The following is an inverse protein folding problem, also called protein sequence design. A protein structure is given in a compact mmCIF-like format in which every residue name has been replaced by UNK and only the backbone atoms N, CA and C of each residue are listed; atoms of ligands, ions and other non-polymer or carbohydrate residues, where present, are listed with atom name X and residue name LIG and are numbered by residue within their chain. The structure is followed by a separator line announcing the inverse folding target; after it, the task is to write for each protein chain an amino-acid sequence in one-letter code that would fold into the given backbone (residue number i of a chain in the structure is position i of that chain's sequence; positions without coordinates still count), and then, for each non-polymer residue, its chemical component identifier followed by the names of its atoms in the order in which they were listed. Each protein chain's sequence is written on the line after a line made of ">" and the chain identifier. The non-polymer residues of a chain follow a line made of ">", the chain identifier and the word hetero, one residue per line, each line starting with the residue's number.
data_IF_835684563423
#
_entry.id   IF_835684563423
#
_cell.length_a   1.000
_cell.length_b   1.000
_cell.length_c   1.000
_cell.angle_alpha   90.00
_cell.angle_beta   90.00
_cell.angle_gamma   90.00
#
_symmetry.space_group_name_H-M   'P 1'
#
loop_
_entity.id
_entity.type
_entity.pdbx_description
1 polymer ?
#
# COMPACT_ATOMS: atom_id res chain seq x y z
N UNK A 1 -11.36 -25.34 6.58
CA UNK A 1 -11.24 -24.04 6.61
C UNK A 1 -9.81 -24.07 7.09
N UNK A 2 -8.76 -23.14 6.70
CA UNK A 2 -7.36 -22.66 7.07
C UNK A 2 -8.17 -21.54 7.93
N UNK A 3 -7.48 -20.77 9.14
CA UNK A 3 -7.26 -19.91 9.43
C UNK A 3 -5.92 -19.26 9.54
N UNK A 4 -5.73 -17.91 9.10
CA UNK A 4 -4.73 -17.27 9.20
C UNK A 4 -4.71 -15.88 9.91
N UNK A 5 -3.73 -16.28 11.09
CA UNK A 5 -3.76 -15.04 11.94
C UNK A 5 -2.65 -13.68 11.28
N UNK A 6 -2.83 -12.58 10.61
CA UNK A 6 -2.45 -11.64 10.18
C UNK A 6 -1.89 -10.63 11.13
N UNK A 7 -0.48 -10.90 11.36
CA UNK A 7 -0.15 -10.01 12.87
C UNK A 7 -0.26 -7.98 12.13
N UNK A 8 -0.58 -7.27 12.32
CA UNK A 8 -0.33 -5.53 11.81
C UNK A 8 -0.28 -4.72 12.98
N UNK A 9 -0.20 -3.78 12.51
CA UNK A 9 -0.40 -2.48 13.66
C UNK A 9 -1.48 -1.96 14.01
N UNK A 10 -2.34 -1.70 13.03
CA UNK A 10 -3.64 -1.75 12.91
C UNK A 10 -3.91 -1.43 11.63
N UNK A 11 -5.35 -1.21 10.96
CA UNK A 11 -6.06 -1.86 9.51
C UNK A 11 -6.90 0.08 9.29
N UNK A 12 -5.60 0.78 9.65
CA UNK A 12 -5.78 2.15 8.76
C UNK A 12 -5.76 1.85 7.15
N UNK A 13 -6.18 3.09 6.62
CA UNK A 13 -5.76 2.91 4.98
C UNK A 13 -4.22 3.26 4.96
N UNK A 14 -3.62 2.71 4.55
CA UNK A 14 -2.39 2.36 4.46
C UNK A 14 -1.96 1.76 3.02
N UNK A 15 -0.44 1.41 2.17
CA UNK A 15 -0.24 0.26 1.47
C UNK A 15 -0.19 -0.86 1.79
N UNK A 16 0.05 -0.95 2.92
CA UNK A 16 0.06 -2.43 3.88
C UNK A 16 -1.21 -3.11 4.14
N UNK A 17 -2.17 -2.29 4.42
CA UNK A 17 -3.32 -2.50 4.81
C UNK A 17 -4.27 -2.94 3.55
N UNK A 18 -4.01 -1.80 2.60
CA UNK A 18 -4.97 -1.73 1.82
C UNK A 18 -4.54 -3.34 0.66
N UNK A 19 -3.07 -3.51 0.59
CA UNK A 19 -2.82 -4.98 -0.01
C UNK A 19 -3.51 -6.10 0.68
N UNK A 20 -3.30 -6.11 1.74
CA UNK A 20 -3.80 -7.21 2.79
C UNK A 20 -5.17 -7.64 2.77
N UNK A 21 -6.02 -6.02 2.30
CA UNK A 21 -7.86 -6.14 2.09
C UNK A 21 -7.82 -6.53 0.81
N UNK A 22 -6.57 -5.72 -0.41
CA UNK A 22 -7.35 -6.36 -1.96
C UNK A 22 -7.05 -8.27 -1.80
N UNK A 23 -6.17 -8.66 -1.43
CA UNK A 23 -5.64 -10.11 -1.26
C UNK A 23 -7.55 -10.95 -0.34
N UNK A 24 -7.54 -10.26 1.03
CA UNK A 24 -8.63 -10.75 1.35
C UNK A 24 -10.10 -10.71 0.80
N UNK A 25 -10.38 -9.81 0.00
CA UNK A 25 -11.41 -9.92 -0.58
C UNK A 25 -11.44 -10.81 -2.37
N UNK A 26 -10.33 -11.01 -2.69
CA UNK A 26 -9.76 -12.37 -3.96
C UNK A 26 -9.59 -13.74 -3.27
N UNK A 27 -9.46 -14.02 -2.31
CA UNK A 27 -9.21 -15.75 -1.64
C UNK A 27 -10.61 -15.91 -1.28
N UNK A 28 -10.58 -17.15 -1.84
CA UNK A 28 -11.86 -17.96 -0.95
C UNK A 28 -12.01 -17.98 0.36
N UNK A 29 -12.78 -17.59 0.82
CA UNK A 29 -13.39 -17.42 1.71
C UNK A 29 -13.78 -18.52 2.89
N UNK A 30 -14.49 -19.68 2.03
CA UNK A 30 -15.04 -21.02 2.39
C UNK A 30 -13.31 -21.81 2.83
N UNK A 31 -12.68 -21.43 1.91
CA UNK A 31 -11.17 -22.16 2.26
C UNK A 31 -10.20 -21.72 3.03
N UNK A 32 -9.93 -20.67 2.72
CA UNK A 32 -9.15 -19.48 3.69
C UNK A 32 -9.63 -18.05 4.61
N UNK A 33 -9.29 -17.96 5.89
CA UNK A 33 -10.21 -17.08 6.44
C UNK A 33 -9.20 -16.53 7.09
N UNK A 34 -9.01 -15.05 7.13
CA UNK A 34 -8.18 -14.16 8.04
C UNK A 34 -8.66 -13.76 9.24
N UNK A 35 -8.20 -13.79 10.31
CA UNK A 35 -7.92 -12.72 11.49
C UNK A 35 -7.13 -11.65 11.82
N UNK A 36 -7.02 -11.35 12.43
CA UNK A 36 -6.14 -9.74 12.88
C UNK A 36 -5.86 -10.01 14.19
N UNK A 37 -4.57 -9.73 14.11
CA UNK A 37 -3.75 -9.21 15.39
C UNK A 37 -3.46 -7.81 15.79
N UNK A 38 -3.76 -6.86 16.12
CA UNK A 38 -3.81 -5.67 16.49
C UNK A 38 -3.19 -5.09 17.65
N UNK A 39 -2.31 -4.12 17.36
CA UNK A 39 -2.18 -3.34 18.64
C UNK A 39 -2.74 -1.73 19.22
N UNK A 40 -3.14 -1.78 20.52
CA UNK A 40 -4.16 -0.90 20.98
C UNK A 40 -5.54 -1.62 20.49
N UNK A 41 -6.32 -0.32 20.90
CA UNK A 41 -8.21 -0.88 20.79
C UNK A 41 -8.66 0.04 19.54
N UNK A 42 -7.99 0.25 18.69
CA UNK A 42 -8.36 0.87 17.32
C UNK A 42 -7.62 -0.02 16.45
N UNK A 43 -9.04 -0.77 15.77
CA UNK A 43 -8.96 -1.75 14.20
C UNK A 43 -8.96 -0.89 13.04
N UNK A 44 -8.88 0.26 12.97
CA UNK A 44 -8.90 1.34 11.78
C UNK A 44 -9.64 1.31 10.84
N UNK A 45 -9.78 1.71 10.06
CA UNK A 45 -10.33 1.70 8.45
C UNK A 45 -11.23 0.82 8.20
N UNK A 46 -10.98 -0.16 8.21
CA UNK A 46 -11.43 -1.40 7.51
C UNK A 46 -11.81 -2.61 8.37
N UNK A 47 -12.19 -2.02 9.13
CA UNK A 47 -12.98 -3.09 10.71
C UNK A 47 -14.13 -3.49 10.42
N UNK A 48 -14.82 -2.78 9.95
CA UNK A 48 -16.40 -3.21 9.55
C UNK A 48 -16.62 -4.06 8.20
N UNK A 49 -15.58 -3.69 7.47
CA UNK A 49 -15.31 -4.73 5.95
C UNK A 49 -14.82 -6.16 6.56
N UNK A 50 -13.96 -6.09 7.37
CA UNK A 50 -12.99 -7.10 7.73
C UNK A 50 -14.23 -7.93 9.04
N UNK A 51 -15.08 -7.53 8.99
CA UNK A 51 -15.74 -7.87 10.10
C UNK A 51 -17.42 -8.52 9.11
N UNK A 52 -17.48 -8.23 8.46
CA UNK A 52 -18.44 -8.71 7.34
C UNK A 52 -17.76 -9.94 6.60
N UNK A 53 -16.73 -9.84 6.33
CA UNK A 53 -15.72 -11.02 5.56
C UNK A 53 -15.86 -11.84 6.53
N UNK A 54 -16.08 -12.04 7.48
CA UNK A 54 -16.10 -12.93 9.13
C UNK A 54 -14.66 -13.44 9.47
N UNK A 55 -14.03 -12.05 9.32
CA UNK A 55 -12.72 -11.93 10.15
C UNK A 55 -12.93 -11.74 11.71
N UNK A 56 -12.08 -11.79 12.22
CA UNK A 56 -12.00 -11.50 13.80
C UNK A 56 -10.48 -10.38 14.12
N UNK A 57 -11.01 -9.25 15.38
CA UNK A 57 -9.97 -8.61 15.95
C UNK A 57 -9.31 -9.32 17.06
N UNK A 58 -8.09 -9.50 17.36
CA UNK A 58 -7.20 -9.67 18.67
C UNK A 58 -6.83 -8.62 19.13
N UNK A 59 -6.76 -8.10 20.40
CA UNK A 59 -6.03 -6.50 20.84
C UNK A 59 -5.09 -7.45 21.34
N UNK A 60 -3.78 -6.32 21.55
CA UNK A 60 -2.54 -6.86 21.98
C UNK A 60 -1.94 -5.60 22.73
N UNK A 61 -1.36 -5.30 23.43
CA UNK A 61 -0.32 -4.41 24.01
C UNK A 61 0.68 -3.55 23.42
N UNK A 62 1.03 -2.76 23.25
CA UNK A 62 2.37 -2.42 22.95
C UNK A 62 3.41 -2.51 23.37
N UNK A 63 4.38 -3.57 22.77
CA UNK A 63 5.67 -3.84 23.22
C UNK A 63 6.44 -2.72 23.74
N UNK A 64 6.37 -1.57 23.15
CA UNK A 64 7.46 -0.44 23.58
C UNK A 64 7.04 -0.40 25.20
N UNK A 65 5.42 -0.55 25.68
CA UNK A 65 5.47 -0.15 27.07
C UNK A 65 5.26 -1.02 27.94
N UNK A 66 5.42 -2.53 27.64
CA UNK A 66 5.50 -3.43 28.65
C UNK A 66 5.59 -4.21 27.75
N UNK A 67 7.40 -4.87 27.73
CA UNK A 67 7.59 -6.22 26.68
C UNK A 67 6.98 -7.82 27.25
N UNK A 68 7.31 -7.47 29.39
CA UNK A 68 6.79 -8.95 29.39
C UNK A 68 5.07 -8.98 29.03
N UNK A 69 4.44 -8.24 29.72
CA UNK A 69 3.16 -8.13 29.45
C UNK A 69 2.11 -8.41 28.05
N UNK A 70 3.32 -7.61 27.06
CA UNK A 70 2.93 -8.48 25.24
C UNK A 70 3.64 -9.94 24.70
N UNK A 71 4.59 -10.07 25.96
CA UNK A 71 5.11 -11.64 25.18
C UNK A 71 4.22 -12.95 26.21
N UNK A 72 3.35 -12.50 27.23
CA UNK A 72 2.44 -13.22 28.29
C UNK A 72 1.04 -13.41 27.38
N UNK A 73 0.56 -11.58 27.09
CA UNK A 73 -0.56 -11.99 25.93
C UNK A 73 -0.06 -12.76 24.53
N UNK A 74 0.92 -12.68 23.90
CA UNK A 74 1.10 -13.91 22.98
C UNK A 74 1.05 -15.37 23.63
N UNK A 75 1.91 -15.69 24.15
CA UNK A 75 2.11 -17.04 25.16
C UNK A 75 0.47 -17.30 25.63
N UNK A 76 -0.63 -16.91 25.88
CA UNK A 76 -1.90 -16.64 26.36
C UNK A 76 -2.82 -17.35 25.19
N UNK A 77 -2.62 -16.43 24.35
CA UNK A 77 -3.35 -16.39 23.17
C UNK A 77 -2.91 -17.74 22.22
N UNK A 78 -1.54 -18.09 22.00
CA UNK A 78 -1.25 -19.14 21.00
C UNK A 78 -1.89 -20.25 21.89
N UNK A 79 -1.68 -20.61 23.15
CA UNK A 79 -2.42 -21.60 24.16
C UNK A 79 -3.57 -21.77 24.07
N UNK A 80 -4.81 -20.83 24.18
CA UNK A 80 -5.61 -21.04 23.59
C UNK A 80 -6.16 -21.11 22.49
N UNK A 81 -5.36 -20.76 21.46
CA UNK A 81 -5.97 -20.26 20.11
C UNK A 81 -5.33 -21.44 19.23
N UNK A 82 -4.11 -22.03 19.37
CA UNK A 82 -3.15 -22.73 18.49
C UNK A 82 -4.00 -24.25 17.68
N UNK A 83 -5.02 -24.68 18.13
CA UNK A 83 -5.10 -25.50 17.21
C UNK A 83 -6.83 -25.00 16.17
N UNK A 84 -6.56 -23.27 15.89
CA UNK A 84 -7.40 -22.70 15.58
C UNK A 84 -6.61 -22.73 14.10
N UNK A 85 -5.44 -22.15 14.80
CA UNK A 85 -4.75 -21.25 13.40
C UNK A 85 -3.88 -22.10 12.64
N UNK A 86 -3.67 -22.78 11.43
CA UNK A 86 -2.45 -22.75 10.48
C UNK A 86 -1.48 -22.64 10.40
N UNK A 87 -1.89 -20.80 10.46
CA UNK A 87 -0.41 -19.65 9.72
C UNK A 87 -1.00 -18.52 10.62
N UNK A 88 0.79 -18.02 10.78
CA UNK A 88 0.88 -17.21 11.25
C UNK A 88 1.37 -15.84 10.68
N UNK A 89 1.33 -14.99 9.90
CA UNK A 89 1.38 -13.97 8.90
C UNK A 89 2.04 -12.63 9.37
N UNK A 90 3.12 -12.34 9.99
CA UNK A 90 3.88 -11.17 10.23
C UNK A 90 4.32 -10.27 9.59
N UNK A 91 3.05 -8.88 9.20
CA UNK A 91 3.28 -7.79 8.40
C UNK A 91 4.61 -6.89 9.27
N UNK A 92 5.53 -6.38 8.72
CA UNK A 92 6.49 -5.50 9.10
C UNK A 92 7.67 -5.12 8.33
N UNK A 93 7.97 -3.51 9.17
CA UNK A 93 9.04 -3.17 7.79
C UNK A 93 10.35 -2.92 8.92
N UNK A 94 10.70 -4.33 10.17
CA UNK A 94 11.56 -4.23 11.19
C UNK A 94 11.74 -4.96 12.03
N UNK A 95 12.83 -5.97 12.10
CA UNK A 95 12.81 -6.91 13.05
C UNK A 95 13.27 -6.72 14.41
N UNK A 96 13.47 -5.50 14.57
CA UNK A 96 13.67 -4.89 16.17
C UNK A 96 11.94 -5.90 17.14
N UNK A 97 11.08 -6.30 16.65
CA UNK A 97 10.32 -7.15 17.77
C UNK A 97 10.15 -8.10 16.77
N UNK A 98 10.75 -9.24 17.22
CA UNK A 98 9.71 -10.34 16.60
C UNK A 98 9.46 -11.49 18.14
N UNK A 99 9.03 -11.05 19.06
CA UNK A 99 8.37 -11.80 19.75
C UNK A 99 6.86 -12.45 19.66
N UNK A 100 6.10 -12.14 18.71
CA UNK A 100 4.96 -12.58 18.22
C UNK A 100 5.46 -13.95 17.44
N UNK A 101 6.15 -13.48 16.27
CA UNK A 101 6.89 -14.72 15.71
C UNK A 101 7.73 -15.95 17.02
N UNK A 102 8.24 -15.20 17.63
CA UNK A 102 9.26 -16.67 18.35
C UNK A 102 7.75 -17.25 19.51
N UNK A 103 6.83 -16.73 20.23
CA UNK A 103 5.78 -17.06 20.27
C UNK A 103 4.61 -18.09 19.37
N UNK A 104 4.87 -17.62 18.50
CA UNK A 104 3.92 -18.49 17.30
C UNK A 104 5.02 -19.76 16.85
N UNK A 105 6.38 -20.05 16.98
CA UNK A 105 7.11 -20.87 16.70
C UNK A 105 6.88 -21.94 17.79
N UNK A 106 7.23 -21.39 19.31
CA UNK A 106 7.39 -22.08 20.30
C UNK A 106 5.76 -22.49 20.39
N UNK A 107 4.66 -22.38 20.08
CA UNK A 107 3.55 -22.78 19.75
C UNK A 107 3.13 -24.18 19.10
N UNK A 108 4.67 -23.71 17.92
CA UNK A 108 4.86 -25.13 16.49
C UNK A 108 3.14 -24.25 15.66
N UNK A 109 3.31 -23.45 14.94
CA UNK A 109 2.26 -22.90 14.36
C UNK A 109 2.85 -23.20 12.66
N UNK A 110 2.09 -24.32 12.42
CA UNK A 110 3.07 -25.00 10.52
C UNK A 110 3.27 -23.90 9.89
N UNK A 111 2.47 -22.96 9.70
CA UNK A 111 3.21 -21.77 8.53
C UNK A 111 3.26 -20.40 9.27
N UNK A 112 4.45 -20.14 9.14
CA UNK A 112 5.21 -18.66 9.57
C UNK A 112 5.28 -17.74 8.87
N UNK A 113 4.84 -16.89 8.56
CA UNK A 113 5.18 -16.27 7.34
C UNK A 113 5.89 -14.34 7.64
N UNK A 114 7.24 -14.35 7.75
CA UNK A 114 7.38 -12.56 7.28
C UNK A 114 6.80 -12.32 6.61
N UNK A 115 6.58 -10.61 6.33
CA UNK A 115 6.58 -10.17 5.14
C UNK A 115 6.54 -8.51 5.13
N UNK A 116 7.58 -8.43 4.45
CA UNK A 116 8.63 -6.87 4.05
C UNK A 116 7.89 -6.31 3.11
N UNK A 117 7.13 -4.76 3.53
CA UNK A 117 6.14 -4.05 2.73
C UNK A 117 7.16 -2.35 2.54
N UNK A 118 8.31 -2.39 3.09
CA UNK A 118 8.81 -1.44 2.84
C UNK A 118 10.68 -1.26 2.86
N UNK A 119 11.17 -0.75 2.09
CA UNK A 119 12.95 -0.16 1.92
C UNK A 119 13.30 0.29 3.42
N UNK A 120 12.56 0.82 4.07
CA UNK A 120 13.26 2.06 5.85
C UNK A 120 11.82 2.05 6.24
N UNK A 121 12.68 1.96 7.60
CA UNK A 121 12.30 1.83 9.00
C UNK A 121 11.63 3.20 9.14
N UNK A 122 10.82 3.24 9.90
CA UNK A 122 10.26 4.42 10.02
C UNK A 122 11.85 5.35 11.49
N UNK A 123 11.64 6.13 10.55
CA UNK A 123 13.37 6.92 11.74
C UNK A 123 13.19 7.76 13.11
N UNK A 124 13.45 7.28 13.88
CA UNK A 124 13.31 7.64 15.80
C UNK A 124 14.65 7.35 16.15
N UNK A 125 14.98 8.88 16.95
CA UNK A 125 16.14 8.93 17.89
C UNK A 125 16.91 7.61 18.42
N UNK A 126 16.40 6.39 18.24
CA UNK A 126 17.42 5.14 18.85
C UNK A 126 17.47 3.83 17.53
N UNK A 127 17.32 4.67 16.18
CA UNK A 127 17.58 4.17 15.02
C UNK A 127 18.87 3.04 15.41
N UNK A 128 19.85 3.64 15.74
CA UNK A 128 20.87 2.55 15.55
C UNK A 128 20.39 1.49 16.63
N UNK A 129 20.33 1.17 17.62
CA UNK A 129 19.73 0.24 18.66
C UNK A 129 18.76 -0.40 17.72
N UNK A 130 17.57 -0.04 16.99
CA UNK A 130 17.04 -1.07 16.10
C UNK A 130 17.98 -1.93 14.87
N UNK A 131 18.53 -0.85 14.21
CA UNK A 131 19.72 -1.56 13.58
C UNK A 131 20.17 -3.29 14.01
N UNK A 132 20.77 -2.64 15.40
CA UNK A 132 21.40 -3.63 15.95
C UNK A 132 20.40 -5.10 16.16
N UNK A 133 18.96 -4.26 16.89
CA UNK A 133 18.37 -5.87 17.56
C UNK A 133 17.93 -6.54 15.69
N UNK A 134 17.57 -5.60 14.57
CA UNK A 134 17.63 -6.17 13.32
C UNK A 134 18.53 -6.96 12.60
N UNK A 135 19.83 -7.17 12.92
CA UNK A 135 20.71 -7.87 12.60
C UNK A 135 21.20 -8.81 13.25
N UNK A 136 20.49 -8.89 14.61
CA UNK A 136 20.81 -9.90 15.48
C UNK A 136 19.54 -10.64 15.49
N UNK A 137 18.21 -9.90 15.34
CA UNK A 137 17.07 -10.74 14.83
C UNK A 137 17.52 -11.57 13.70
N UNK A 138 17.48 -11.12 12.54
CA UNK A 138 18.02 -11.93 10.92
C UNK A 138 18.47 -12.54 11.07
N UNK A 139 19.90 -13.20 11.94
CA UNK A 139 20.62 -14.24 11.59
C UNK A 139 19.29 -15.25 12.85
N UNK A 140 18.27 -14.82 13.43
CA UNK A 140 17.32 -16.08 14.08
C UNK A 140 15.94 -16.28 13.04
N UNK A 141 16.17 -15.64 12.11
CA UNK A 141 15.02 -15.73 11.04
C UNK A 141 14.88 -17.13 10.54
N UNK A 142 15.80 -17.78 10.06
CA UNK A 142 15.42 -19.33 10.22
C UNK A 142 15.21 -20.07 10.50
N UNK A 143 15.24 -19.96 11.43
CA UNK A 143 15.03 -20.68 12.74
C UNK A 143 13.19 -20.13 13.60
N UNK A 144 12.65 -19.26 13.22
CA UNK A 144 11.63 -18.63 13.20
C UNK A 144 10.42 -18.92 12.48
N UNK A 145 10.79 -18.40 11.33
CA UNK A 145 10.14 -18.48 10.07
C UNK A 145 9.57 -19.55 9.42
N UNK A 146 8.55 -19.64 8.52
CA UNK A 146 8.97 -20.93 7.57
C UNK A 146 9.07 -20.64 6.16
N UNK A 147 8.09 -19.26 6.01
CA UNK A 147 8.30 -18.57 4.61
C UNK A 147 8.64 -17.27 4.61
N UNK A 148 9.96 -16.83 3.79
CA UNK A 148 10.05 -14.82 4.01
C UNK A 148 9.14 -14.50 2.48
N UNK A 149 8.45 -13.07 2.70
CA UNK A 149 7.63 -12.56 1.37
C UNK A 149 8.22 -11.15 1.37
N UNK A 150 8.16 -10.53 0.31
CA UNK A 150 8.39 -9.15 -0.06
C UNK A 150 7.63 -8.75 -1.08
N UNK A 151 7.72 -7.33 -1.02
CA UNK A 151 6.81 -7.00 -1.71
C UNK A 151 7.83 -6.04 -2.99
N UNK A 152 9.38 -6.24 -2.80
CA UNK A 152 10.41 -5.46 -3.47
C UNK A 152 11.81 -6.38 -3.36
N UNK A 153 12.52 -6.39 -4.11
CA UNK A 153 14.26 -6.76 -3.85
C UNK A 153 14.33 -5.74 -2.89
N UNK A 154 14.50 -4.31 -2.74
CA UNK A 154 14.90 -3.58 -1.64
C UNK A 154 14.25 -3.80 -0.85
N UNK A 155 12.88 -4.22 -0.88
CA UNK A 155 12.51 -4.33 0.86
C UNK A 155 12.69 -5.77 1.51
N UNK A 156 12.95 -7.09 0.57
CA UNK A 156 13.72 -8.21 0.67
C UNK A 156 15.06 -7.51 1.21
N UNK A 157 16.51 -6.71 1.02
CA UNK A 157 17.29 -6.90 0.95
C UNK A 157 17.39 -5.57 2.46
N UNK A 158 16.29 -4.87 2.60
CA UNK A 158 16.03 -3.94 3.81
C UNK A 158 16.00 -4.73 5.40
N UNK A 159 14.74 -6.17 4.89
CA UNK A 159 14.58 -6.57 6.43
C UNK A 159 15.39 -7.97 6.37
N UNK A 160 15.59 -8.42 5.35
CA UNK A 160 16.42 -9.91 5.29
C UNK A 160 17.95 -9.67 5.28
N UNK A 161 18.41 -8.72 4.25
CA UNK A 161 19.99 -8.53 4.24
C UNK A 161 20.24 -9.19 2.88
N UNK A 162 18.94 -9.47 1.59
CA UNK A 162 18.68 -9.95 0.27
C UNK A 162 17.54 -10.74 0.00
N UNK A 163 18.06 -11.25 -0.78
CA UNK A 163 16.94 -12.02 -1.27
C UNK A 163 16.81 -13.46 -1.16
N UNK A 164 17.75 -14.28 -0.23
CA UNK A 164 18.10 -14.95 0.76
C UNK A 164 18.04 -14.78 1.67
N UNK A 165 18.19 -15.70 2.93
CA UNK A 165 18.73 -15.81 4.59
C UNK A 165 18.55 -17.35 4.79
N UNK A 166 20.04 -17.48 5.13
CA UNK A 166 20.02 -19.21 5.41
C UNK A 166 19.88 -19.83 4.33
N UNK A 167 18.83 -21.14 4.05
CA UNK A 167 18.74 -21.35 3.39
C UNK A 167 17.45 -21.37 2.45
N UNK A 168 16.67 -20.26 3.26
CA UNK A 168 15.57 -20.06 2.63
C UNK A 168 15.50 -18.53 1.61
N UNK A 169 14.93 -18.90 0.44
CA UNK A 169 15.11 -17.80 -0.69
C UNK A 169 13.49 -16.97 0.11
N UNK A 170 13.44 -16.04 -0.28
CA UNK A 170 12.61 -14.83 -0.32
C UNK A 170 11.52 -14.65 -1.38
N UNK A 171 10.14 -15.00 -1.34
CA UNK A 171 9.41 -14.92 -2.26
C UNK A 171 8.61 -13.68 -2.72
N UNK A 172 8.74 -12.79 -3.82
CA UNK A 172 8.57 -12.20 -4.21
C UNK A 172 6.84 -11.80 -3.92
N UNK A 173 5.96 -11.05 -3.30
CA UNK A 173 4.34 -10.86 -3.03
C UNK A 173 4.35 -9.54 -3.66
N UNK A 174 4.20 -9.20 -4.95
CA UNK A 174 3.41 -7.82 -5.14
C UNK A 174 2.44 -7.37 -4.86
N UNK A 175 2.33 -6.01 -4.43
CA UNK A 175 1.21 -5.68 -3.66
C UNK A 175 0.48 -5.13 -5.23
N UNK A 176 -0.51 -6.36 -5.59
CA UNK A 176 -1.10 -6.20 -6.82
C UNK A 176 -2.55 -5.17 -6.44
N UNK A 177 -3.34 -4.97 -7.34
CA UNK A 177 -4.28 -4.30 -7.67
C UNK A 177 -5.75 -5.07 -8.35
N UNK A 178 -6.46 -4.89 -8.21
CA UNK A 178 -8.18 -5.17 -8.87
C UNK A 178 -8.06 -4.76 -10.24
N UNK A 179 -7.38 -5.37 -11.10
CA UNK A 179 -7.15 -4.56 -12.65
C UNK A 179 -8.85 -4.35 -13.20
N UNK A 180 -9.84 -5.02 -12.70
CA UNK A 180 -11.01 -4.89 -13.45
C UNK A 180 -11.84 -3.52 -12.45
N UNK A 181 -11.64 -3.75 -11.50
CA UNK A 181 -11.95 -2.62 -10.26
C UNK A 181 -12.12 -1.44 -11.05
N UNK A 182 -10.49 -1.12 -11.04
CA UNK A 182 -10.01 0.09 -11.42
C UNK A 182 -9.70 0.55 -13.29
N UNK A 183 -10.22 -0.59 -14.04
CA UNK A 183 -10.15 -0.45 -15.56
C UNK A 183 -11.23 0.99 -15.88
N UNK A 184 -10.70 1.72 -16.42
CA UNK A 184 -11.69 2.83 -17.52
C UNK A 184 -12.92 2.70 -17.66
N UNK A 185 -13.93 3.10 -17.38
CA UNK A 185 -15.05 3.27 -17.21
C UNK A 185 -15.66 4.36 -17.88
N UNK A 186 -16.50 4.71 -18.89
CA UNK A 186 -16.86 6.08 -19.38
C UNK A 186 -18.56 6.47 -18.72
N UNK A 187 -18.85 5.55 -17.90
CA UNK A 187 -20.20 5.99 -18.24
C UNK A 187 -19.83 6.59 -16.04
N UNK A 188 -18.87 6.15 -15.32
CA UNK A 188 -17.88 6.41 -14.26
C UNK A 188 -17.56 7.71 -14.54
N UNK A 189 -16.39 7.86 -15.55
CA UNK A 189 -16.16 9.23 -16.07
C UNK A 189 -17.22 10.51 -15.79
N UNK A 190 -18.15 10.31 -16.57
CA UNK A 190 -19.62 10.95 -17.08
C UNK A 190 -20.35 11.41 -16.05
N UNK A 191 -20.34 9.84 -14.81
CA UNK A 191 -21.43 10.28 -13.59
C UNK A 191 -20.47 11.36 -12.66
N UNK A 192 -18.95 11.43 -12.43
CA UNK A 192 -18.09 11.95 -11.55
C UNK A 192 -18.06 13.31 -12.12
N UNK A 193 -17.97 13.12 -13.79
CA UNK A 193 -17.78 14.77 -13.74
C UNK A 193 -18.96 15.62 -13.88
N UNK A 194 -20.26 14.89 -13.95
CA UNK A 194 -21.44 15.46 -13.79
C UNK A 194 -21.71 16.11 -12.55
N UNK A 195 -21.17 14.96 -11.12
CA UNK A 195 -21.65 15.44 -10.03
C UNK A 195 -20.79 16.20 -9.35
N UNK A 196 -19.55 16.29 -9.55
CA UNK A 196 -18.41 17.56 -9.09
C UNK A 196 -18.41 18.55 -10.69
N UNK A 197 -19.36 18.92 -11.29
CA UNK A 197 -19.03 20.22 -12.29
C UNK A 197 -17.89 19.94 -13.12
N UNK A 198 -17.21 18.94 -13.62
CA UNK A 198 -15.72 19.04 -14.24
C UNK A 198 -16.23 18.55 -15.74
N UNK A 199 -17.41 18.67 -16.59
CA UNK A 199 -17.35 18.30 -17.77
C UNK A 199 -16.80 19.11 -18.52
N UNK A 200 -16.40 19.89 -18.78
CA UNK A 200 -15.63 21.10 -19.19
C UNK A 200 -14.61 21.48 -18.92
N UNK A 201 -13.67 20.82 -18.21
CA UNK A 201 -12.89 20.63 -17.68
C UNK A 201 -11.55 20.02 -17.50
N UNK A 202 -10.19 20.54 -17.47
CA UNK A 202 -8.78 19.56 -17.85
C UNK A 202 -8.68 18.77 -16.27
N UNK A 203 -8.89 17.79 -15.98
CA UNK A 203 -8.95 17.56 -14.57
C UNK A 203 -7.32 16.78 -14.15
N UNK A 204 -6.97 17.63 -13.40
CA UNK A 204 -5.24 16.92 -12.71
C UNK A 204 -5.85 16.25 -11.33
N UNK A 205 -5.21 15.37 -11.33
CA UNK A 205 -6.01 14.42 -9.92
C UNK A 205 -4.64 14.22 -9.46
N UNK A 206 -4.66 13.86 -7.96
CA UNK A 206 -3.79 13.12 -7.11
C UNK A 206 -3.96 12.16 -5.83
N UNK A 207 -3.86 11.01 -5.78
CA UNK A 207 -4.52 10.23 -4.45
C UNK A 207 -3.35 9.76 -3.78
N UNK A 208 -3.58 10.50 -2.69
CA UNK A 208 -1.97 10.13 -1.23
C UNK A 208 -2.75 10.96 -0.19
N UNK A 209 -2.10 10.12 0.86
CA UNK A 209 -1.95 10.74 2.30
C UNK A 209 -1.20 12.39 2.15
N UNK A 210 -1.77 13.20 2.96
CA UNK A 210 -1.23 14.53 3.05
C UNK A 210 -0.10 14.44 4.10
N UNK A 211 1.18 13.94 3.51
CA UNK A 211 2.47 13.45 4.10
C UNK A 211 3.44 15.07 3.34
N UNK A 212 5.02 15.31 4.39
CA UNK A 212 5.57 15.96 3.29
C UNK A 212 6.24 14.94 2.30
N UNK A 213 6.33 13.79 2.18
CA UNK A 213 7.10 12.77 0.87
C UNK A 213 6.02 13.33 0.02
N UNK A 214 4.86 13.32 0.15
CA UNK A 214 3.98 13.13 -1.27
C UNK A 214 3.78 14.55 -1.82
N UNK A 215 4.45 15.67 -1.23
CA UNK A 215 4.94 17.20 -1.36
C UNK A 215 3.83 17.70 -2.23
N UNK A 216 2.65 17.77 -1.47
CA UNK A 216 1.20 18.14 -2.12
C UNK A 216 1.43 19.71 -2.56
N UNK A 217 2.47 20.68 -1.51
CA UNK A 217 2.99 21.65 -1.83
C UNK A 217 2.95 22.32 -3.24
N UNK A 218 3.88 20.82 -3.89
CA UNK A 218 4.56 21.25 -5.11
C UNK A 218 3.18 21.08 -6.36
N UNK A 219 2.64 20.02 -6.06
CA UNK A 219 0.83 19.58 -6.40
C UNK A 219 0.54 20.95 -6.67
N UNK A 220 0.04 21.85 -5.65
CA UNK A 220 -0.28 22.83 -6.08
C UNK A 220 0.22 24.29 -6.24
N UNK A 221 0.96 24.31 -6.46
CA UNK A 221 2.25 25.48 -7.29
C UNK A 221 2.34 25.03 -8.61
N UNK A 222 2.33 23.52 -9.36
CA UNK A 222 2.14 22.90 -10.38
C UNK A 222 0.77 23.28 -11.25
N UNK A 223 -0.41 23.25 -10.15
CA UNK A 223 -1.95 23.70 -10.48
C UNK A 223 -2.07 24.54 -10.44
N UNK A 224 -1.23 26.01 -9.74
CA UNK A 224 -1.18 27.56 -10.17
C UNK A 224 -0.58 27.91 -11.24
N UNK A 225 -0.05 27.30 -12.06
CA UNK A 225 0.82 27.72 -13.13
C UNK A 225 0.62 26.75 -14.00
N UNK A 226 -0.31 25.76 -14.02
CA UNK A 226 -1.14 24.97 -14.69
C UNK A 226 -2.61 26.12 -15.57
N UNK A 227 -2.99 26.54 -14.59
CA UNK A 227 -4.27 27.46 -14.48
C UNK A 227 -4.39 28.83 -15.06
N UNK A 228 -2.93 29.40 -14.79
CA UNK A 228 -2.58 30.62 -15.39
C UNK A 228 -2.67 30.09 -17.28
N UNK A 229 -2.15 28.97 -17.64
CA UNK A 229 -1.49 28.55 -18.63
C UNK A 229 -3.10 28.85 -19.65
N UNK A 230 -3.99 27.83 -19.01
CA UNK A 230 -5.28 27.28 -19.28
C UNK A 230 -6.36 27.30 -18.45
N UNK A 231 -7.17 28.53 -18.34
CA UNK A 231 -8.25 28.64 -16.73
C UNK A 231 -9.57 27.38 -17.02
N UNK A 232 -9.35 26.45 -18.04
CA UNK A 232 -9.92 24.84 -17.95
C UNK A 232 -9.88 24.03 -16.96
N UNK A 233 -8.20 24.30 -16.55
CA UNK A 233 -7.96 23.54 -15.58
C UNK A 233 -8.53 23.21 -14.37
N UNK A 234 -8.78 21.98 -13.74
CA UNK A 234 -9.25 21.49 -12.34
C UNK A 234 -8.31 20.73 -11.52
N UNK A 235 -8.41 20.96 -10.24
CA UNK A 235 -7.49 19.63 -9.74
C UNK A 235 -8.03 19.15 -8.82
N UNK A 236 -8.16 17.73 -8.34
CA UNK A 236 -8.61 17.30 -6.87
C UNK A 236 -7.68 16.06 -6.82
N UNK A 237 -7.83 16.38 -5.33
CA UNK A 237 -6.92 15.97 -4.41
C UNK A 237 -7.44 14.98 -3.23
N UNK A 238 -7.23 13.64 -3.24
CA UNK A 238 -8.03 12.03 -2.45
C UNK A 238 -6.90 11.88 -1.58
N UNK A 239 -7.44 12.11 -0.44
CA UNK A 239 -6.64 11.52 0.91
C UNK A 239 -7.03 12.49 1.96
N UNK A 240 -6.20 12.03 3.08
CA UNK A 240 -6.34 12.34 4.54
C UNK A 240 -4.86 12.84 4.85
N UNK A 241 -4.42 13.87 6.11
CA UNK A 241 -3.13 13.57 6.52
C UNK A 241 -2.93 14.87 7.22
N UNK A 242 -1.47 14.64 8.33
CA UNK A 242 -1.28 15.88 9.01
C UNK A 242 -1.50 17.07 8.06
N UNK A 243 -0.57 17.19 6.93
CA UNK A 243 -0.88 18.50 6.23
C UNK A 243 -1.81 19.37 5.84
N UNK A 244 -3.23 18.72 5.52
CA UNK A 244 -4.67 18.89 5.01
C UNK A 244 -4.70 20.00 5.39
N UNK A 245 -4.73 20.40 6.71
CA UNK A 245 -5.45 21.78 6.80
C UNK A 245 -4.42 23.05 6.48
N UNK A 246 -2.97 22.84 6.12
CA UNK A 246 -2.09 23.71 5.79
C UNK A 246 -2.25 23.57 4.39
N UNK A 247 -2.39 22.37 3.89
CA UNK A 247 -2.55 23.04 2.44
C UNK A 247 -3.80 23.57 1.98
N UNK A 248 -4.92 23.21 2.89
CA UNK A 248 -5.83 24.33 2.17
C UNK A 248 -6.20 26.02 2.46
N UNK A 249 -5.37 26.13 3.88
CA UNK A 249 -4.86 27.59 3.64
C UNK A 249 -4.19 27.98 3.01
N UNK A 250 -3.16 27.67 1.71
CA UNK A 250 -2.16 28.09 1.19
C UNK A 250 -3.42 28.39 -0.13
N UNK A 251 -4.52 26.87 -0.72
CA UNK A 251 -4.92 27.09 -1.50
C UNK A 251 -5.88 28.34 -1.04
N UNK A 252 -6.82 28.67 0.05
CA UNK A 252 -7.17 29.83 0.55
C UNK A 252 -5.97 31.37 -0.05
N UNK A 253 -5.07 31.07 0.23
CA UNK A 253 -4.38 31.97 -0.21
C UNK A 253 -3.62 32.58 -1.16
N UNK A 254 -3.35 31.63 -2.55
CA UNK A 254 -3.77 31.64 -3.51
C UNK A 254 -5.29 31.86 -3.88
N UNK A 255 -5.82 32.13 -4.09
CA UNK A 255 -7.24 32.15 -4.52
C UNK A 255 -7.71 31.15 -5.36
N UNK A 256 -7.35 29.58 -4.78
CA UNK A 256 -7.32 28.58 -5.66
C UNK A 256 -8.36 27.52 -5.19
N UNK A 257 -9.59 28.32 -4.59
CA UNK A 257 -10.65 27.21 -4.31
C UNK A 257 -11.85 26.91 -4.86
N UNK A 258 -11.84 27.31 -5.95
CA UNK A 258 -12.65 27.17 -7.35
C UNK A 258 -11.69 26.24 -7.98
N UNK A 259 -11.06 25.92 -8.07
CA UNK A 259 -9.73 25.18 -8.89
C UNK A 259 -9.46 24.20 -7.94
N UNK A 260 -9.15 23.94 -6.67
CA UNK A 260 -8.44 22.24 -5.98
C UNK A 260 -9.54 22.59 -5.44
N UNK A 261 -10.01 21.08 -5.26
CA UNK A 261 -11.19 20.31 -4.39
C UNK A 261 -10.34 19.42 -3.45
N UNK A 262 -10.45 19.61 -2.50
CA UNK A 262 -9.99 18.55 -1.39
C UNK A 262 -11.68 17.50 -0.89
N UNK A 263 -11.24 16.12 -1.15
CA UNK A 263 -12.00 15.13 -1.70
C UNK A 263 -12.33 14.37 -0.17
N UNK A 264 -11.06 14.19 0.64
CA UNK A 264 -10.92 13.36 1.95
C UNK A 264 -10.79 12.23 1.22
N UNK A 265 -11.37 11.24 2.31
CA UNK A 265 -10.92 9.90 2.07
C UNK A 265 -11.86 9.78 0.94
N UNK A 266 -12.36 8.75 -0.32
CA UNK A 266 -12.94 8.02 -0.81
C UNK A 266 -12.93 6.32 -0.96
N UNK A 267 -14.22 6.05 -1.51
CA UNK A 267 -13.99 4.52 -1.27
C UNK A 267 -14.09 4.34 -2.87
N UNK A 268 -14.83 5.34 -3.53
CA UNK A 268 -14.65 5.40 -5.21
C UNK A 268 -13.74 6.00 -5.90
N UNK A 269 -12.41 5.62 -5.50
CA UNK A 269 -10.89 5.90 -6.25
C UNK A 269 -11.16 5.68 -7.62
N UNK A 270 -11.62 4.64 -8.22
CA UNK A 270 -11.41 4.10 -9.58
C UNK A 270 -12.18 4.86 -10.30
N UNK A 271 -14.00 5.23 -9.42
CA UNK A 271 -14.27 6.30 -10.60
C UNK A 271 -13.48 7.91 -10.75
N UNK A 272 -13.22 8.44 -9.33
CA UNK A 272 -12.60 9.38 -10.04
C UNK A 272 -11.02 9.37 -10.45
N UNK A 273 -10.46 8.17 -10.66
CA UNK A 273 -9.47 7.71 -11.88
C UNK A 273 -10.00 8.27 -13.56
N UNK A 274 -10.86 7.74 -13.28
CA UNK A 274 -11.78 7.37 -15.01
C UNK A 274 -12.13 8.90 -15.03
N UNK A 275 -12.51 9.52 -14.01
CA UNK A 275 -12.70 11.03 -14.13
C UNK A 275 -11.83 12.09 -14.67
N UNK A 276 -10.57 11.60 -14.08
CA UNK A 276 -9.57 12.55 -13.90
C UNK A 276 -8.67 12.44 -15.82
N UNK A 277 -8.26 13.48 -16.21
CA UNK A 277 -7.47 13.68 -17.74
C UNK A 277 -5.93 12.83 -17.48
N UNK A 278 -5.58 13.87 -16.30
CA UNK A 278 -3.51 13.06 -16.07
C UNK A 278 -4.19 13.14 -14.21
N UNK A 279 -2.98 11.98 -13.87
CA UNK A 279 -2.45 12.14 -12.64
C UNK A 279 -1.33 12.45 -12.18
N UNK A 280 -0.78 13.00 -11.48
CA UNK A 280 0.53 13.62 -11.06
C UNK A 280 0.80 12.97 -9.37
N UNK A 281 2.20 12.57 -9.53
CA UNK A 281 2.61 12.53 -8.40
C UNK A 281 4.31 12.91 -8.69
N UNK A 282 4.63 14.12 -7.80
CA UNK A 282 5.94 14.93 -7.73
C UNK A 282 6.64 14.18 -6.01
N UNK A 283 6.17 13.03 -5.50
CA UNK A 283 6.40 12.75 -4.91
C UNK A 283 8.34 12.97 -4.28
N UNK A 284 8.76 13.06 -3.05
CA UNK A 284 10.24 13.07 -2.79
C UNK A 284 10.92 11.91 -2.37
N UNK A 285 9.65 10.46 -2.23
CA UNK A 285 10.41 9.60 -2.35
C UNK A 285 9.35 8.80 -2.53
N UNK A 286 8.97 7.34 -2.98
CA UNK A 286 8.36 6.34 -3.12
C UNK A 286 9.11 4.84 -3.01
N UNK A 287 8.61 4.05 -2.15
CA UNK A 287 9.09 2.42 -2.56
C UNK A 287 8.50 2.03 -3.87
N UNK A 288 6.99 1.16 -3.87
CA UNK A 288 6.27 0.84 -4.74
C UNK A 288 5.17 1.45 -4.65
N UNK A 289 4.89 2.53 -5.11
CA UNK A 289 3.26 2.89 -4.91
C UNK A 289 2.06 2.78 -5.73
N UNK A 290 1.42 2.19 -4.64
CA UNK A 290 0.39 1.37 -5.58
C UNK A 290 -0.93 2.01 -6.13
N UNK A 291 -0.90 3.22 -5.43
CA UNK A 291 -1.83 4.20 -6.42
C UNK A 291 -0.99 4.39 -8.10
N UNK A 292 -0.05 4.63 -8.14
CA UNK A 292 0.39 4.37 -9.21
C UNK A 292 0.19 3.08 -10.19
N UNK A 293 0.35 1.98 -9.60
CA UNK A 293 -0.75 0.97 -10.28
C UNK A 293 -1.77 0.79 -10.62
N UNK A 294 -2.54 1.44 -9.88
CA UNK A 294 -4.29 1.31 -10.28
C UNK A 294 -4.61 2.51 -11.13
N UNK A 295 -3.32 3.83 -11.45
CA UNK A 295 -3.61 4.70 -12.09
C UNK A 295 -3.30 4.03 -13.42
N UNK A 296 -2.45 3.20 -13.66
CA UNK A 296 -1.49 2.61 -15.13
C UNK A 296 -3.23 1.24 -15.22
N UNK A 297 -3.65 0.64 -14.27
CA UNK A 297 -4.74 -0.38 -14.51
C UNK A 297 -5.71 0.60 -15.28
N UNK A 298 -6.41 1.67 -14.89
CA UNK A 298 -7.15 2.78 -15.41
C UNK A 298 -6.56 3.05 -16.59
N UNK A 299 -5.64 2.88 -17.18
CA UNK A 299 -4.93 3.36 -18.48
C UNK A 299 -4.30 5.01 -18.44
N UNK A 300 -4.57 5.63 -17.22
CA UNK A 300 -4.46 7.26 -17.04
C UNK A 300 -3.06 7.40 -17.06
N UNK A 301 -2.75 8.81 -18.33
CA UNK A 301 -1.76 8.90 -18.42
C UNK A 301 -1.27 9.41 -17.03
N UNK A 302 0.22 9.63 -16.47
CA UNK A 302 0.56 10.41 -15.58
C UNK A 302 2.30 10.74 -15.87
N UNK A 303 2.15 11.67 -14.87
CA UNK A 303 3.51 12.74 -14.45
C UNK A 303 3.96 12.07 -13.20
N UNK A 304 5.30 11.84 -13.27
CA UNK A 304 5.76 11.21 -11.67
C UNK A 304 7.13 11.83 -11.91
N UNK A 305 7.86 12.04 -10.04
CA UNK A 305 9.07 12.36 -9.86
C UNK A 305 10.21 11.16 -10.58
N UNK A 306 11.15 11.80 -10.80
CA UNK A 306 12.33 11.43 -11.16
C UNK A 306 12.66 10.25 -9.67
N UNK A 307 12.43 11.08 -8.78
CA UNK A 307 12.75 9.74 -7.59
C UNK A 307 12.23 8.82 -6.71
N UNK A 308 11.00 8.50 -7.89
CA UNK A 308 10.36 7.17 -7.94
C UNK A 308 11.11 6.11 -8.80
N UNK A 309 11.52 4.90 -8.60
CA UNK A 309 11.90 3.89 -8.88
C UNK A 309 11.25 3.32 -10.15
N UNK A 310 11.65 3.54 -11.34
CA UNK A 310 11.89 3.08 -12.73
C UNK A 310 10.81 1.53 -12.68
N UNK A 311 11.20 0.79 -11.86
CA UNK A 311 10.11 -0.50 -11.59
C UNK A 311 8.67 -0.05 -11.83
N UNK A 312 8.49 0.82 -11.64
CA UNK A 312 6.52 1.15 -11.53
C UNK A 312 5.95 1.18 -12.28
N UNK A 313 7.32 2.31 -13.82
CA UNK A 313 6.92 2.12 -14.99
C UNK A 313 6.29 0.96 -15.56
N UNK A 314 5.29 0.41 -15.90
CA UNK A 314 4.74 -0.34 -16.87
C UNK A 314 3.85 -0.45 -17.71
N UNK A 315 3.69 0.74 -17.88
CA UNK A 315 3.22 1.26 -18.99
C UNK A 315 3.71 2.63 -20.18
N UNK A 316 3.72 3.20 -21.26
CA UNK A 316 4.84 4.03 -21.68
C UNK A 316 3.95 5.45 -21.70
N UNK A 317 3.01 5.33 -20.86
CA UNK A 317 2.28 6.84 -20.77
C UNK A 317 2.54 7.23 -19.14
N UNK A 318 3.65 6.91 -18.64
CA UNK A 318 4.07 6.81 -17.29
C UNK A 318 5.40 7.90 -17.79
N UNK A 319 5.47 9.27 -17.44
CA UNK A 319 6.37 10.31 -17.51
C UNK A 319 6.96 10.96 -16.53
N UNK A 320 8.15 10.79 -17.04
CA UNK A 320 8.95 11.14 -15.20
C UNK A 320 9.66 12.17 -15.63
N UNK A 321 10.26 13.40 -14.52
CA UNK A 321 10.12 14.62 -14.43
C UNK A 321 11.23 14.99 -13.27
N UNK A 322 12.01 15.82 -13.34
CA UNK A 322 12.89 16.36 -12.19
C UNK A 322 12.53 17.30 -11.17
N UNK A 323 12.60 16.62 -9.44
CA UNK A 323 11.78 17.19 -8.81
C UNK A 323 12.47 19.33 -8.69
N UNK A 324 13.71 18.96 -9.73
CA UNK A 324 14.49 20.41 -9.45
C UNK A 324 14.13 21.05 -10.73
N UNK A 325 13.54 20.66 -11.72
CA UNK A 325 12.41 21.40 -12.68
C UNK A 325 11.87 22.58 -12.16
N UNK A 326 11.77 23.49 -12.89
CA UNK A 326 10.87 24.61 -12.59
C UNK A 326 8.88 23.88 -12.56
N UNK A 327 8.51 24.26 -11.62
CA UNK A 327 6.88 24.63 -11.53
C UNK A 327 6.08 24.83 -12.94
N UNK A 328 6.87 25.76 -13.59
CA UNK A 328 6.02 26.11 -15.23
C UNK A 328 6.36 24.98 -16.16
N UNK A 329 7.60 24.43 -16.00
CA UNK A 329 7.50 23.45 -16.89
C UNK A 329 6.75 22.23 -16.47
N UNK A 330 6.88 21.44 -15.09
CA UNK A 330 5.61 20.96 -14.88
C UNK A 330 4.73 20.93 -15.24
N UNK A 331 4.01 22.24 -15.32
CA UNK A 331 2.92 22.53 -15.58
C UNK A 331 2.55 22.95 -17.36
N UNK A 332 3.69 23.13 -18.23
CA UNK A 332 3.51 22.81 -19.29
C UNK A 332 3.12 21.39 -19.57
N UNK A 333 4.22 20.38 -19.14
CA UNK A 333 4.55 19.30 -19.22
C UNK A 333 2.89 18.25 -19.10
N UNK A 334 2.51 19.03 -18.32
CA UNK A 334 0.51 18.30 -17.80
C UNK A 334 -0.35 18.88 -19.11
N UNK A 335 -0.04 19.89 -19.35
CA UNK A 335 -0.97 20.58 -20.42
C UNK A 335 -0.61 19.81 -21.46
N UNK A 336 0.20 19.79 -22.08
CA UNK A 336 1.03 18.92 -23.27
C UNK A 336 0.67 17.10 -22.74
N UNK A 337 0.66 16.59 -21.90
CA UNK A 337 0.08 15.36 -21.81
C UNK A 337 -1.25 15.44 -21.87
N UNK A 338 -1.86 16.29 -21.18
CA UNK A 338 -3.70 16.42 -21.39
C UNK A 338 -4.20 16.62 -22.50
N UNK A 339 -2.96 17.51 -23.72
CA UNK A 339 -3.85 17.71 -24.60
C UNK A 339 -3.35 16.37 -25.84
N UNK A 340 -2.10 15.66 -25.41
CA UNK A 340 -2.09 14.71 -26.74
C UNK A 340 -1.90 13.53 -26.06
N UNK A 341 -2.03 13.16 -25.10
CA UNK A 341 -2.02 11.83 -23.70
C UNK A 341 -3.34 10.94 -24.32
N UNK A 342 -3.35 9.68 -24.71
CA UNK A 342 -4.35 8.80 -24.75
C UNK A 342 -4.29 7.87 -23.65
N UNK A 343 -5.16 7.17 -23.22
CA UNK A 343 -5.33 6.62 -22.12
C UNK A 343 -5.11 5.06 -22.63
N UNK A 344 -4.44 4.14 -22.09
CA UNK A 344 -3.57 2.97 -22.44
C UNK A 344 -4.69 2.15 -21.75
N UNK A 345 -5.50 0.95 -22.08
CA UNK A 345 -6.42 0.08 -21.74
C UNK A 345 -6.26 -1.33 -21.90
N UNK A 346 -4.55 -1.71 -22.41
CA UNK A 346 -4.23 -3.02 -22.27
C UNK A 346 -3.35 -2.96 -20.47
N UNK A 347 -3.73 -3.80 -20.38
CA UNK A 347 -3.55 -4.66 -19.13
C UNK A 347 -2.52 -5.50 -18.60
N UNK A 348 -2.18 -5.87 -20.04
CA UNK A 348 -1.19 -7.21 -20.31
C UNK A 348 -0.26 -7.37 -19.45
N UNK A 349 0.53 -5.98 -19.53
CA UNK A 349 1.72 -5.74 -18.48
C UNK A 349 1.73 -5.77 -17.26
N UNK A 350 0.70 -5.45 -16.82
CA UNK A 350 0.49 -4.80 -15.27
C UNK A 350 0.24 -6.64 -14.88
N UNK A 351 -0.66 -7.12 -16.00
CA UNK A 351 -0.45 -8.68 -15.22
C UNK A 351 0.36 -9.28 -15.40
N UNK A 352 1.31 -9.49 -16.28
CA UNK A 352 2.65 -10.20 -16.47
C UNK A 352 3.70 -9.82 -15.78
N UNK A 353 3.61 -8.51 -15.05
CA UNK A 353 4.52 -8.17 -14.48
C UNK A 353 4.23 -8.59 -12.76
N UNK A 354 3.34 -9.18 -12.55
CA UNK A 354 2.75 -10.15 -11.53
C UNK A 354 1.92 -9.00 -10.69
N UNK A 355 1.47 -8.12 -11.19
CA UNK A 355 0.43 -6.91 -10.04
C UNK A 355 -1.12 -6.84 -10.30
N UNK A 356 -1.44 -8.35 -10.97
CA UNK A 356 -3.03 -8.44 -10.60
C UNK A 356 -3.21 -9.27 -9.47
N UNK A 357 -3.95 -8.77 -8.58
CA UNK A 357 -4.34 -9.65 -7.02
C UNK A 357 -5.27 -10.29 -7.20
N UNK A 358 -5.53 -11.06 -8.40
CA UNK A 358 -5.84 -12.56 -8.65
C UNK A 358 -4.84 -13.75 -8.66
N UNK A 359 -3.60 -13.08 -9.14
CA UNK A 359 -2.64 -13.81 -9.86
C UNK A 359 -1.83 -14.05 -8.00
N UNK A 360 -1.70 -12.94 -7.43
CA UNK A 360 -0.95 -12.80 -6.12
C UNK A 360 -2.27 -13.60 -4.81
N UNK A 361 -3.33 -13.76 -4.94
CA UNK A 361 -4.35 -14.15 -4.16
C UNK A 361 -3.94 -15.95 -4.51
N UNK A 362 -3.63 -16.37 -5.84
CA UNK A 362 -3.82 -17.63 -6.43
C UNK A 362 -2.37 -18.13 -5.78
N UNK A 363 -0.80 -17.65 -5.79
CA UNK A 363 -0.18 -17.95 -5.41
C UNK A 363 -0.05 -17.54 -3.61
N UNK A 364 -0.47 -16.94 -2.99
CA UNK A 364 -1.01 -16.76 -1.45
C UNK A 364 -1.51 -18.09 -1.08
N UNK A 365 -2.67 -18.57 -2.00
CA UNK A 365 -3.24 -19.94 -1.45
C UNK A 365 -2.72 -20.96 -1.64
N UNK A 366 -1.99 -20.79 -3.29
CA UNK A 366 -1.14 -22.56 -3.22
C UNK A 366 -0.34 -22.18 -1.89
N UNK A 367 0.63 -20.97 -1.73
CA UNK A 367 1.46 -21.45 -0.44
C UNK A 367 1.07 -21.67 1.01
N UNK A 368 -0.41 -21.30 1.13
CA UNK A 368 -0.71 -21.58 2.42
C UNK A 368 -1.34 -22.73 2.21
N UNK A 369 -2.17 -23.84 1.25
CA UNK A 369 -2.14 -24.73 0.89
C UNK A 369 -1.38 -26.13 1.14
N UNK A 370 -0.43 -25.96 0.58
CA UNK A 370 0.82 -27.10 0.45
C UNK A 370 1.85 -26.84 2.27
N UNK A 371 1.68 -25.94 2.48
CA UNK A 371 2.32 -25.80 3.91
C UNK A 371 1.61 -26.59 5.23
N UNK A 372 0.16 -26.85 4.59
CA UNK A 372 -0.65 -27.59 5.15
C UNK A 372 -0.41 -29.11 4.78
N UNK A 373 -0.52 -29.74 3.69
CA UNK A 373 -0.04 -31.00 3.36
C UNK A 373 1.35 -31.74 4.05
N UNK A 374 2.51 -30.49 4.30
CA UNK A 374 3.67 -30.87 4.84
C UNK A 374 4.04 -31.25 5.97
N UNK A 375 2.77 -31.00 7.01
CA UNK A 375 2.56 -30.90 8.27
C UNK A 375 2.34 -32.07 8.68
N UNK A 376 1.19 -32.65 7.71
CA UNK A 376 0.10 -34.21 8.13
C UNK A 376 1.23 -35.41 7.40
N UNK A 377 2.37 -35.28 7.15
CA UNK A 377 3.34 -36.02 6.91
C UNK A 377 4.43 -36.24 7.90
N UNK A 378 4.53 -35.42 8.49
CA UNK A 378 5.08 -35.65 10.06
C UNK A 378 4.35 -36.01 10.99
#
# INVERSE_FOLDING_TARGET
>A
MIRVLHYVGNMKRGGMETFIMNLYRQIDRSQIQFDFAIHGENAGDFKEEILSLGGNFYYFSQMRKNPLKYRMEWRTFWRNNKNRYSAFHMHTNSLANTIALEEAAKANIPIRIIHSHSSMANRGNLQWINNILQKYHQRKIPQLATHLFSCSDKAAEWLFGGTSIGNMSVIQINNGVDIEKFRYDENKRKKIRLEFALNNFKVIGHIGTFLPVKNHQFIIDIVEQAYKQDNSVRCVLIGTGPLLEEMKKTVYQKKLENIIMFLGVRSDVADFLSAMDIFIMPSLFEGLPVSLIEVQANGLPSLISDSITQNVKLKDNVHYMALSDPKENWAGKVLEIINNGERDNDNSCITLRGFDIKDTARLYTDIIMRGRFNVQRK
#
